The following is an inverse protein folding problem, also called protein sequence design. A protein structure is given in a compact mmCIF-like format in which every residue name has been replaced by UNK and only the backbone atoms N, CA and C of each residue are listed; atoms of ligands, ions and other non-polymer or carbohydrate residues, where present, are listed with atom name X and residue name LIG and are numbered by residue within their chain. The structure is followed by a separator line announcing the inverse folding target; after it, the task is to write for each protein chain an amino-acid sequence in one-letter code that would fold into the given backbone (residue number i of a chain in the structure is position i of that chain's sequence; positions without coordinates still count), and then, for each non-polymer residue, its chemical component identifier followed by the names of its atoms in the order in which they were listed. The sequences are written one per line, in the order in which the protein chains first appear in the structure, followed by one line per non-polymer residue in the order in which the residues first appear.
data_IF_076153952066
#
_entry.id   IF_076153952066
#
_cell.length_a   1.000
_cell.length_b   1.000
_cell.length_c   1.000
_cell.angle_alpha   90.00
_cell.angle_beta   90.00
_cell.angle_gamma   90.00
#
_symmetry.space_group_name_H-M   'P 1'
#
loop_
_entity.id
_entity.type
_entity.pdbx_description
1 polymer ?
#
# COMPACT_ATOMS: atom_id res chain seq x y z
N UNK A 1 7.53 31.08 15.31
CA UNK A 1 7.02 32.74 14.72
C UNK A 1 6.06 32.20 14.19
N UNK A 2 4.78 33.04 14.91
CA UNK A 2 3.52 32.51 13.82
C UNK A 2 3.41 33.63 12.63
N UNK A 3 2.48 32.78 11.88
CA UNK A 3 1.79 33.60 10.03
C UNK A 3 1.02 33.87 10.37
N UNK A 4 0.03 34.97 10.35
CA UNK A 4 -1.10 35.32 10.31
C UNK A 4 -2.18 34.34 9.78
N UNK A 5 -3.08 33.62 9.88
CA UNK A 5 -4.44 33.09 9.22
C UNK A 5 -5.59 34.37 8.92
N UNK A 6 -5.02 34.87 7.62
CA UNK A 6 -6.27 35.65 7.25
C UNK A 6 -7.31 34.80 6.63
N UNK A 7 -8.61 35.57 6.35
CA UNK A 7 -9.34 35.22 6.69
C UNK A 7 -10.33 34.36 4.94
N UNK A 8 -10.88 33.46 5.00
CA UNK A 8 -12.20 32.99 4.35
C UNK A 8 -12.36 33.54 3.15
N UNK A 9 -11.95 33.17 1.71
CA UNK A 9 -12.57 32.35 0.81
C UNK A 9 -13.70 31.05 0.91
N UNK A 10 -14.81 31.21 0.33
CA UNK A 10 -16.12 30.66 -0.13
C UNK A 10 -15.38 29.27 -0.51
N UNK A 11 -15.53 27.90 -0.24
CA UNK A 11 -15.13 27.03 -1.27
C UNK A 11 -16.00 27.59 -2.87
N UNK A 12 -15.49 27.60 -3.76
CA UNK A 12 -16.41 27.42 -5.07
C UNK A 12 -16.96 27.11 -5.44
N UNK A 13 -18.59 26.99 -5.98
CA UNK A 13 -19.78 26.56 -6.18
C UNK A 13 -19.01 25.55 -8.12
N UNK A 14 -17.86 25.30 -7.45
CA UNK A 14 -16.99 24.14 -8.90
C UNK A 14 -17.97 22.33 -8.25
N UNK A 15 -18.19 21.90 -9.67
CA UNK A 15 -18.35 20.04 -9.44
C UNK A 15 -17.56 19.69 -9.09
N UNK A 16 -17.63 18.60 -8.57
CA UNK A 16 -16.51 17.16 -7.97
C UNK A 16 -15.17 17.52 -8.97
N UNK A 17 -16.11 16.81 -10.65
CA UNK A 17 -15.00 17.41 -11.49
C UNK A 17 -14.25 17.91 -12.34
N UNK A 18 -14.69 19.30 -11.53
CA UNK A 18 -13.94 20.40 -11.76
C UNK A 18 -12.70 20.39 -10.92
N UNK A 19 -13.19 20.28 -9.76
CA UNK A 19 -12.26 20.52 -8.49
C UNK A 19 -11.02 19.65 -8.70
N UNK A 20 -11.49 18.05 -8.94
CA UNK A 20 -10.37 17.03 -9.20
C UNK A 20 -9.78 17.38 -10.63
N UNK A 21 -10.83 17.49 -11.29
CA UNK A 21 -9.35 18.14 -13.11
C UNK A 21 -8.26 19.08 -12.39
N UNK A 22 -8.95 20.13 -12.01
CA UNK A 22 -7.88 21.19 -11.68
C UNK A 22 -6.73 20.69 -10.67
N UNK A 23 -6.94 19.63 -9.95
CA UNK A 23 -5.99 19.15 -9.02
C UNK A 23 -5.18 18.33 -10.25
N UNK A 24 -5.64 17.87 -10.97
CA UNK A 24 -4.91 16.61 -12.05
C UNK A 24 -3.88 17.38 -12.62
N UNK A 25 -4.99 18.44 -13.60
CA UNK A 25 -4.30 19.77 -14.30
C UNK A 25 -2.74 19.92 -13.65
N UNK A 26 -3.07 20.64 -12.53
CA UNK A 26 -1.74 21.53 -11.73
C UNK A 26 -1.00 20.64 -11.81
N UNK A 27 -0.80 19.48 -11.04
CA UNK A 27 0.27 18.55 -11.00
C UNK A 27 0.64 17.83 -12.42
N UNK A 28 -0.05 18.19 -13.37
CA UNK A 28 0.85 18.13 -14.99
C UNK A 28 1.43 19.14 -15.56
N UNK A 29 0.58 19.97 -15.19
CA UNK A 29 1.29 21.24 -15.72
C UNK A 29 2.51 21.89 -15.29
N UNK A 30 2.81 21.68 -14.20
CA UNK A 30 3.65 22.34 -12.82
C UNK A 30 5.11 21.14 -12.79
N UNK A 31 4.85 19.98 -13.59
CA UNK A 31 5.53 18.89 -13.93
C UNK A 31 5.49 18.38 -12.53
N UNK A 32 4.56 18.06 -11.88
CA UNK A 32 5.31 16.88 -10.43
C UNK A 32 4.77 15.50 -10.68
N UNK A 33 3.65 15.43 -12.16
CA UNK A 33 3.24 13.84 -12.44
C UNK A 33 3.49 13.94 -13.90
N UNK A 34 3.82 12.48 -14.03
CA UNK A 34 3.38 12.16 -15.76
C UNK A 34 2.56 11.77 -16.23
N UNK A 35 1.70 10.76 -15.48
CA UNK A 35 0.57 10.66 -15.74
C UNK A 35 0.14 10.09 -14.69
N UNK A 36 -1.60 9.82 -14.65
CA UNK A 36 -2.23 9.07 -13.53
C UNK A 36 -3.72 8.66 -13.76
N UNK A 37 -4.12 7.84 -13.25
CA UNK A 37 -5.46 7.10 -13.40
C UNK A 37 -6.09 7.26 -12.33
N UNK A 38 -7.67 8.64 -12.05
CA UNK A 38 -8.50 8.75 -10.52
C UNK A 38 -9.97 7.89 -11.48
N UNK A 39 -9.84 7.14 -10.04
CA UNK A 39 -11.30 6.62 -9.76
C UNK A 39 -12.08 7.06 -8.31
N UNK A 40 -13.46 8.10 -8.41
CA UNK A 40 -13.97 8.60 -7.01
C UNK A 40 -14.91 7.76 -7.32
N UNK A 41 -15.11 6.33 -6.29
CA UNK A 41 -16.76 5.99 -6.13
C UNK A 41 -17.72 6.94 -4.89
N UNK A 42 -19.09 7.78 -4.80
CA UNK A 42 -19.43 7.72 -3.79
C UNK A 42 -20.34 6.89 -3.62
N UNK A 43 -21.05 5.93 -2.33
CA UNK A 43 -22.16 5.45 -2.30
C UNK A 43 -22.26 4.13 -3.05
N UNK A 44 -21.43 3.76 -3.30
CA UNK A 44 -21.05 2.48 -4.57
C UNK A 44 -21.59 2.89 -5.84
N UNK A 45 -21.53 4.28 -6.34
CA UNK A 45 -21.60 4.62 -7.42
C UNK A 45 -20.28 5.43 -8.04
N UNK A 46 -20.00 4.79 -9.07
CA UNK A 46 -18.64 5.21 -9.79
C UNK A 46 -19.13 7.04 -10.02
N UNK A 47 -18.52 8.06 -9.67
CA UNK A 47 -18.89 9.27 -9.80
C UNK A 47 -17.83 10.29 -10.44
N UNK A 48 -16.66 9.75 -10.96
CA UNK A 48 -15.52 10.46 -11.26
C UNK A 48 -14.62 9.41 -11.81
N UNK A 49 -13.98 9.31 -13.06
CA UNK A 49 -12.88 8.40 -13.66
C UNK A 49 -12.30 9.36 -14.75
N UNK A 50 -10.67 9.37 -14.65
CA UNK A 50 -10.10 10.40 -15.26
C UNK A 50 -8.78 9.32 -15.60
N UNK A 51 -8.23 9.32 -16.92
CA UNK A 51 -6.64 9.21 -17.05
C UNK A 51 -5.90 10.32 -17.79
N UNK A 52 -5.11 10.55 -17.07
CA UNK A 52 -4.58 11.93 -17.48
C UNK A 52 -3.12 12.36 -17.33
N UNK A 53 -2.23 12.83 -18.39
CA UNK A 53 -0.93 12.34 -19.03
C UNK A 53 -0.52 11.33 -19.62
N UNK A 54 0.35 10.94 -19.43
CA UNK A 54 1.06 9.89 -20.47
C UNK A 54 1.57 8.69 -19.22
N UNK A 55 1.20 7.82 -19.91
CA UNK A 55 1.90 6.09 -19.35
C UNK A 55 3.34 6.23 -19.89
N UNK A 56 3.68 6.37 -21.12
CA UNK A 56 5.16 6.24 -21.42
C UNK A 56 5.64 7.90 -22.11
N UNK A 57 6.46 8.88 -21.67
CA UNK A 57 6.50 9.93 -21.69
C UNK A 57 7.73 10.03 -22.77
N UNK A 58 8.14 9.02 -22.71
CA UNK A 58 9.79 9.08 -23.84
C UNK A 58 9.41 8.74 -25.19
N UNK A 59 8.12 7.80 -24.90
CA UNK A 59 7.53 7.43 -26.53
C UNK A 59 6.18 8.04 -26.25
N UNK A 60 5.86 9.04 -25.71
CA UNK A 60 4.86 9.85 -26.21
C UNK A 60 3.50 8.66 -25.76
N UNK A 61 2.89 7.80 -25.02
CA UNK A 61 2.10 6.95 -25.14
C UNK A 61 0.88 7.73 -24.20
N UNK A 62 -0.29 7.70 -24.38
CA UNK A 62 -1.26 8.64 -23.62
C UNK A 62 -1.46 7.61 -22.43
N UNK A 63 -1.67 8.12 -20.82
CA UNK A 63 -2.26 7.55 -20.20
C UNK A 63 -3.56 6.96 -20.65
N UNK A 64 -4.49 6.01 -20.11
CA UNK A 64 -5.58 5.43 -20.10
C UNK A 64 -6.39 4.44 -18.88
N UNK A 65 -7.08 4.65 -18.85
CA UNK A 65 -8.49 4.28 -17.68
C UNK A 65 -7.61 2.51 -17.50
N UNK A 66 -7.78 1.82 -18.33
CA UNK A 66 -7.56 0.63 -18.43
C UNK A 66 -5.53 0.40 -18.13
N UNK A 67 -4.66 1.38 -17.86
CA UNK A 67 -2.97 1.54 -17.45
C UNK A 67 -3.11 0.19 -16.33
N UNK A 68 -1.81 -0.55 -16.18
CA UNK A 68 -1.58 -1.59 -15.37
C UNK A 68 -0.74 -0.73 -14.82
N UNK A 69 -0.66 -0.76 -13.60
CA UNK A 69 0.51 -0.05 -12.71
C UNK A 69 1.00 -1.04 -11.73
N UNK A 70 2.73 -0.81 -11.21
CA UNK A 70 3.30 -1.86 -10.30
C UNK A 70 2.49 -1.34 -8.95
N UNK A 71 2.24 -1.91 -8.41
CA UNK A 71 1.08 -1.53 -6.92
C UNK A 71 1.86 -1.50 -6.11
N UNK A 72 3.26 -1.93 -6.02
CA UNK A 72 4.15 -1.72 -4.66
C UNK A 72 3.12 -1.82 -3.31
N UNK A 73 3.06 -1.02 -2.18
CA UNK A 73 2.38 -1.54 -0.95
C UNK A 73 0.79 -1.33 -1.03
N UNK A 74 0.32 -0.85 -2.09
CA UNK A 74 -1.31 -1.44 -2.62
C UNK A 74 -1.70 -2.93 -2.22
N UNK A 75 -0.16 -3.78 -2.83
CA UNK A 75 -0.35 -5.40 -2.23
C UNK A 75 -0.99 -5.84 -1.24
N UNK A 76 -0.81 -4.57 0.09
CA UNK A 76 -0.89 -5.10 1.07
C UNK A 76 -2.44 -5.43 1.52
N UNK A 77 -3.60 -4.14 1.41
CA UNK A 77 -4.71 -4.73 1.63
C UNK A 77 -5.20 -6.18 1.24
N UNK A 78 -4.84 -6.50 -0.50
CA UNK A 78 -4.79 -7.46 -1.25
C UNK A 78 -4.66 -8.99 0.02
N UNK A 79 -3.92 -8.92 -0.24
CA UNK A 79 -2.95 -10.01 0.93
C UNK A 79 -3.73 -9.94 2.18
N UNK A 80 -3.57 -9.16 2.77
CA UNK A 80 -4.53 -8.99 4.12
C UNK A 80 -5.73 -9.31 3.99
N UNK A 81 -6.47 -9.17 2.91
CA UNK A 81 -8.08 -9.41 3.31
C UNK A 81 -7.59 -11.15 2.51
N UNK A 82 -6.74 -11.51 1.58
CA UNK A 82 -6.67 -13.25 1.58
C UNK A 82 -6.38 -13.73 3.12
N UNK A 83 -5.29 -13.47 3.23
CA UNK A 83 -5.26 -14.21 5.29
C UNK A 83 -6.30 -14.17 5.87
N UNK A 84 -7.11 -12.72 6.08
CA UNK A 84 -8.40 -12.65 6.87
C UNK A 84 -9.66 -13.64 6.09
N UNK A 85 -9.55 -14.11 5.34
CA UNK A 85 -10.27 -14.81 4.38
C UNK A 85 -9.94 -16.50 5.00
N UNK A 86 -8.58 -16.76 4.87
CA UNK A 86 -7.91 -17.93 5.58
C UNK A 86 -8.62 -17.79 6.88
N UNK A 87 -8.86 -17.22 7.97
CA UNK A 87 -9.07 -16.62 9.03
C UNK A 87 -10.36 -17.35 9.27
N UNK A 88 -10.90 -16.61 8.79
CA UNK A 88 -12.38 -16.84 8.61
C UNK A 88 -13.11 -18.76 8.11
N UNK A 89 -12.34 -19.15 7.36
CA UNK A 89 -12.42 -20.45 7.17
C UNK A 89 -11.70 -21.24 8.12
N UNK A 90 -11.19 -20.57 9.44
CA UNK A 90 -10.95 -21.81 10.49
C UNK A 90 -9.45 -22.42 9.83
N UNK A 91 -8.36 -21.99 9.03
CA UNK A 91 -7.39 -22.22 8.75
C UNK A 91 -6.25 -21.55 9.04
N UNK A 92 -6.04 -20.07 9.62
CA UNK A 92 -4.87 -19.70 10.13
C UNK A 92 -5.90 -18.90 11.71
N UNK A 93 -5.54 -18.78 12.57
CA UNK A 93 -5.55 -17.93 14.08
C UNK A 93 -5.01 -16.28 13.93
N UNK A 94 -5.78 -15.46 14.61
CA UNK A 94 -5.13 -14.46 14.67
C UNK A 94 -4.01 -14.29 15.90
N UNK A 95 -4.36 -15.63 16.83
CA UNK A 95 -3.20 -15.41 17.80
C UNK A 95 -2.46 -16.94 17.65
N UNK A 96 -2.46 -17.46 16.51
CA UNK A 96 -1.76 -18.61 16.24
C UNK A 96 -0.24 -18.15 15.88
N UNK A 97 1.38 -18.97 16.49
CA UNK A 97 2.56 -18.30 16.54
C UNK A 97 2.86 -18.67 15.04
N UNK A 98 3.36 -17.69 14.20
CA UNK A 98 3.86 -17.60 12.85
C UNK A 98 4.98 -19.20 12.79
N UNK A 99 5.46 -19.42 13.98
CA UNK A 99 6.31 -20.72 13.67
C UNK A 99 5.32 -22.21 13.54
N UNK A 100 4.61 -21.95 13.80
CA UNK A 100 3.26 -23.16 13.00
C UNK A 100 3.61 -23.12 11.49
N UNK A 101 4.20 -22.18 10.73
CA UNK A 101 4.04 -22.72 9.46
C UNK A 101 5.49 -22.08 8.80
N UNK A 102 5.92 -21.59 9.70
CA UNK A 102 7.44 -20.76 9.49
C UNK A 102 8.54 -21.48 10.66
N UNK A 103 8.80 -22.56 10.91
CA UNK A 103 9.38 -22.82 12.16
C UNK A 103 10.81 -22.52 12.19
N UNK A 104 11.52 -21.72 11.13
CA UNK A 104 13.12 -21.49 11.37
C UNK A 104 13.13 -19.86 11.51
N UNK A 105 11.68 -19.28 11.29
CA UNK A 105 11.22 -17.93 11.25
C UNK A 105 11.35 -17.17 12.72
N UNK A 106 12.54 -17.65 13.23
CA UNK A 106 12.96 -16.90 14.85
C UNK A 106 13.91 -15.86 15.23
N UNK A 107 13.48 -14.87 14.32
CA UNK A 107 14.73 -13.32 14.91
C UNK A 107 14.24 -13.15 16.36
N UNK A 108 15.19 -12.68 16.90
CA UNK A 108 15.84 -12.47 17.84
C UNK A 108 15.19 -11.11 18.69
N UNK A 109 15.21 -10.93 19.87
CA UNK A 109 14.83 -9.59 20.37
C UNK A 109 16.57 -8.53 20.52
N UNK A 110 16.76 -7.47 20.71
CA UNK A 110 18.22 -6.85 20.63
C UNK A 110 18.84 -7.02 21.78
N UNK A 111 18.16 -7.95 22.93
CA UNK A 111 19.20 -8.74 23.88
C UNK A 111 18.96 -9.81 23.89
N UNK A 112 18.99 -10.52 22.59
CA UNK A 112 18.96 -12.07 22.27
C UNK A 112 18.25 -12.75 22.91
N UNK A 113 17.25 -12.57 23.53
CA UNK A 113 15.31 -12.87 23.63
C UNK A 113 15.02 -13.71 22.78
N UNK A 114 13.83 -14.83 22.91
CA UNK A 114 13.20 -15.27 21.86
C UNK A 114 11.49 -14.10 22.07
N UNK A 115 11.33 -13.97 21.32
CA UNK A 115 10.07 -13.63 20.55
C UNK A 115 9.02 -14.65 20.08
N UNK A 116 7.83 -14.30 20.67
CA UNK A 116 6.54 -14.82 20.00
C UNK A 116 5.88 -14.14 18.84
N UNK A 117 6.02 -13.98 17.49
CA UNK A 117 5.46 -13.24 16.53
C UNK A 117 3.89 -13.80 16.05
N UNK A 118 2.44 -13.44 16.04
CA UNK A 118 1.70 -14.20 15.88
C UNK A 118 0.91 -13.18 14.91
N UNK A 119 0.05 -13.98 13.99
CA UNK A 119 -0.26 -13.58 12.47
C UNK A 119 -1.38 -12.27 13.35
N UNK A 120 -2.01 -11.87 13.72
CA UNK A 120 -2.21 -10.50 14.18
C UNK A 120 -1.29 -9.43 14.25
N UNK A 121 0.24 -9.52 14.58
CA UNK A 121 1.26 -8.58 15.06
C UNK A 121 1.67 -8.53 13.72
N UNK A 122 1.63 -9.93 12.31
CA UNK A 122 2.22 -9.07 11.50
C UNK A 122 1.06 -8.22 10.28
N UNK A 123 -0.18 -8.66 10.63
CA UNK A 123 -1.68 -7.56 10.13
C UNK A 123 -1.24 -5.82 10.40
N UNK A 124 -0.83 -6.03 11.84
CA UNK A 124 -0.80 -4.65 12.48
C UNK A 124 0.42 -3.64 12.17
N UNK A 125 1.59 -4.58 12.13
CA UNK A 125 2.96 -4.18 12.24
C UNK A 125 3.84 -4.09 13.34
N UNK A 126 3.02 -4.74 13.64
CA UNK A 126 3.26 -4.59 15.38
C UNK A 126 4.19 -5.83 16.24
N UNK A 127 4.65 -6.31 15.18
CA UNK A 127 5.87 -7.44 15.27
C UNK A 127 7.31 -7.17 15.49
N UNK A 128 7.72 -6.63 15.58
CA UNK A 128 9.19 -5.71 15.58
C UNK A 128 10.04 -5.94 14.76
N UNK A 129 9.52 -6.39 13.38
CA UNK A 129 10.37 -5.87 12.12
C UNK A 129 10.14 -4.61 11.33
N UNK A 130 11.17 -4.84 10.60
CA UNK A 130 11.26 -3.37 10.22
C UNK A 130 11.33 -3.56 8.46
N UNK A 131 11.62 -2.92 7.40
CA UNK A 131 12.25 -2.69 6.04
C UNK A 131 13.75 -2.13 6.19
N UNK A 132 14.30 -2.31 5.19
CA UNK A 132 15.66 -1.72 4.80
C UNK A 132 16.09 -0.30 4.19
N UNK A 133 14.85 -0.03 4.02
CA UNK A 133 15.02 1.46 3.49
C UNK A 133 14.20 2.37 4.82
N UNK A 134 14.15 1.99 6.30
CA UNK A 134 13.65 2.40 7.09
C UNK A 134 14.67 2.29 8.29
N UNK A 135 16.23 1.64 7.84
CA UNK A 135 16.93 1.69 8.46
C UNK A 135 18.27 2.41 8.13
N UNK A 136 19.24 2.45 9.04
CA UNK A 136 20.48 3.12 9.00
C UNK A 136 21.49 2.48 8.03
N UNK A 137 21.58 3.48 7.07
CA UNK A 137 23.28 2.06 6.26
C UNK A 137 23.74 1.26 7.14
N UNK A 138 24.18 0.52 6.47
CA UNK A 138 25.06 -1.10 7.31
C UNK A 138 24.44 -1.46 7.93
N UNK A 139 22.90 -1.30 8.59
CA UNK A 139 21.97 -1.51 9.72
C UNK A 139 21.84 -3.46 9.35
N UNK A 140 21.31 -3.73 10.53
CA UNK A 140 21.40 -5.27 10.31
C UNK A 140 20.57 -5.88 9.12
N UNK A 141 19.81 -5.14 8.41
CA UNK A 141 19.00 -5.61 7.67
C UNK A 141 20.10 -5.43 6.04
N UNK A 142 20.59 -4.43 5.99
CA UNK A 142 21.39 -4.30 4.54
C UNK A 142 22.45 -5.20 5.10
N UNK A 143 23.07 -5.66 6.49
CA UNK A 143 23.95 -6.74 6.60
C UNK A 143 23.97 -7.65 5.94
N UNK A 144 22.55 -8.05 6.23
CA UNK A 144 22.38 -9.68 6.08
C UNK A 144 21.52 -9.70 4.56
N UNK A 145 21.51 -8.47 3.83
CA UNK A 145 20.90 -8.42 2.34
C UNK A 145 19.75 -8.87 2.18
N UNK A 146 18.76 -8.30 3.29
CA UNK A 146 17.45 -8.51 2.86
C UNK A 146 16.76 -7.42 2.04
N UNK A 147 15.82 -7.97 1.09
CA UNK A 147 15.49 -7.12 0.38
C UNK A 147 13.72 -6.78 0.57
N UNK A 148 13.30 -5.58 0.13
CA UNK A 148 12.12 -4.60 0.21
C UNK A 148 11.07 -5.63 -0.55
N UNK A 149 11.30 -5.87 -1.73
CA UNK A 149 10.70 -6.74 -2.52
C UNK A 149 9.99 -5.65 -3.74
N UNK A 150 11.29 -4.37 -4.36
CA UNK A 150 11.21 -4.26 -5.11
C UNK A 150 11.87 -3.97 -5.72
N UNK A 151 13.54 -5.01 -5.55
CA UNK A 151 14.23 -5.40 -5.53
C UNK A 151 15.02 -6.59 -5.59
N UNK A 152 15.99 -6.90 -6.23
CA UNK A 152 16.66 -8.84 -6.41
C UNK A 152 16.05 -9.17 -6.98
N UNK A 153 15.86 -9.42 -8.66
CA UNK A 153 15.06 -10.14 -9.29
C UNK A 153 15.49 -11.60 -9.00
N UNK A 154 15.13 -12.66 -9.37
CA UNK A 154 15.31 -14.23 -8.77
C UNK A 154 15.53 -14.80 -7.35
N UNK A 155 15.14 -13.72 -6.20
CA UNK A 155 15.91 -14.03 -5.08
C UNK A 155 14.11 -15.13 -4.85
N UNK A 156 14.31 -15.91 -4.05
CA UNK A 156 12.85 -16.78 -3.32
C UNK A 156 12.66 -16.24 -1.87
N UNK A 157 11.48 -16.45 -1.72
CA UNK A 157 10.98 -16.09 -0.02
C UNK A 157 11.68 -17.00 1.03
N UNK A 158 11.75 -17.85 0.47
CA UNK A 158 12.61 -18.95 1.49
C UNK A 158 13.60 -18.29 2.09
N UNK A 159 14.82 -17.67 1.13
CA UNK A 159 15.70 -16.69 1.05
C UNK A 159 15.67 -15.51 1.80
N UNK A 160 14.99 -14.77 1.19
CA UNK A 160 14.54 -13.58 2.25
C UNK A 160 14.35 -13.72 3.19
N UNK A 161 13.17 -14.35 3.81
CA UNK A 161 12.66 -14.76 5.34
C UNK A 161 13.95 -15.66 6.08
N UNK A 162 14.59 -16.33 5.53
CA UNK A 162 15.81 -16.50 6.12
C UNK A 162 16.76 -15.32 6.78
N UNK A 163 17.36 -14.31 5.51
CA UNK A 163 18.00 -13.07 5.97
C UNK A 163 16.87 -12.30 7.04
N UNK A 164 15.86 -12.16 6.57
CA UNK A 164 15.21 -11.25 7.87
C UNK A 164 15.30 -11.89 9.57
N UNK A 165 14.92 -13.15 9.22
CA UNK A 165 14.80 -13.63 10.48
C UNK A 165 16.12 -13.97 10.91
N UNK A 166 17.62 -13.43 10.36
CA UNK A 166 18.96 -13.63 10.60
C UNK A 166 19.04 -12.22 11.71
N UNK A 167 18.00 -10.86 11.37
CA UNK A 167 18.11 -9.70 12.03
C UNK A 167 17.16 -9.73 13.54
N UNK A 168 17.91 -9.03 14.17
CA UNK A 168 16.96 -8.78 15.73
C UNK A 168 15.85 -8.04 15.05
N UNK A 169 14.79 -8.12 15.82
CA UNK A 169 13.66 -7.38 15.77
C UNK A 169 13.98 -5.49 16.69
N UNK A 170 12.77 -5.20 16.30
CA UNK A 170 13.19 -3.45 17.25
C UNK A 170 12.94 -3.72 18.61
N UNK A 171 11.54 -4.19 18.57
CA UNK A 171 10.59 -4.29 19.69
C UNK A 171 10.11 -5.82 20.16
N UNK A 172 9.80 -5.85 21.04
CA UNK A 172 8.85 -7.19 21.36
C UNK A 172 7.67 -7.33 20.41
N UNK A 173 7.00 -8.14 20.04
CA UNK A 173 5.93 -7.94 19.44
C UNK A 173 4.82 -7.77 20.44
N UNK A 174 3.80 -6.53 19.75
CA UNK A 174 3.02 -6.31 20.77
C UNK A 174 3.05 -4.82 21.40
N UNK A 175 4.26 -4.57 21.48
CA UNK A 175 4.51 -3.20 22.22
C UNK A 175 5.05 -1.85 21.62
N UNK A 176 5.28 -2.02 19.92
CA UNK A 176 5.18 -0.95 19.87
C UNK A 176 4.64 -0.84 17.92
N UNK A 177 5.24 -0.07 17.44
CA UNK A 177 4.32 0.12 16.15
C UNK A 177 5.53 0.40 14.45
N UNK A 178 5.86 -0.60 13.78
CA UNK A 178 6.54 -0.13 13.04
C UNK A 178 6.54 -0.63 11.37
N UNK A 179 6.40 -0.05 10.72
CA UNK A 179 5.88 -0.59 9.19
C UNK A 179 7.24 -1.25 8.69
N UNK A 180 6.53 -2.44 8.23
CA UNK A 180 7.97 -3.58 8.22
C UNK A 180 7.37 -4.66 6.99
N UNK A 181 8.03 -5.35 6.62
CA UNK A 181 8.41 -6.86 5.91
C UNK A 181 7.15 -7.73 6.03
N UNK A 182 6.39 -7.78 7.23
CA UNK A 182 5.11 -8.30 8.05
C UNK A 182 4.18 -8.74 6.64
N UNK A 183 3.90 -8.52 5.87
CA UNK A 183 3.16 -8.87 4.99
C UNK A 183 3.92 -9.97 3.61
N UNK A 184 5.09 -9.71 3.63
CA UNK A 184 5.93 -10.47 2.99
C UNK A 184 5.89 -11.47 3.78
N UNK A 185 6.50 -11.56 5.17
CA UNK A 185 6.13 -12.87 5.97
C UNK A 185 5.06 -13.66 5.79
N UNK A 186 3.74 -13.04 6.35
CA UNK A 186 2.15 -13.18 5.94
C UNK A 186 2.02 -14.20 4.62
N UNK A 187 2.65 -13.56 3.16
CA UNK A 187 2.71 -13.87 2.31
C UNK A 187 3.70 -15.40 2.18
N UNK A 188 4.49 -15.51 2.72
CA UNK A 188 4.91 -17.17 2.71
C UNK A 188 4.13 -18.16 3.84
N UNK A 189 2.84 -17.32 5.00
CA UNK A 189 2.62 -18.32 5.94
C UNK A 189 1.45 -18.37 4.74
N UNK A 190 0.84 -17.77 4.06
CA UNK A 190 -0.52 -18.27 3.14
C UNK A 190 -0.05 -19.46 2.13
N UNK A 191 1.33 -19.14 1.72
CA UNK A 191 2.29 -20.10 0.71
C UNK A 191 2.29 -21.64 1.44
N UNK A 192 2.73 -21.80 2.65
CA UNK A 192 2.60 -23.13 3.58
C UNK A 192 1.23 -23.27 3.39
N UNK A 193 0.47 -22.34 4.19
CA UNK A 193 -1.18 -23.15 4.37
C UNK A 193 -1.78 -23.35 3.05
N UNK A 194 -1.69 -22.79 1.93
CA UNK A 194 -2.14 -23.33 0.20
C UNK A 194 -1.40 -24.33 -0.28
N UNK A 195 -0.24 -24.12 0.11
CA UNK A 195 0.43 -25.42 -0.75
C UNK A 195 1.00 -24.87 -2.54
N UNK A 196 0.68 -23.81 -2.50
CA UNK A 196 1.15 -22.92 -3.61
C UNK A 196 1.91 -21.86 -3.88
N UNK A 197 2.05 -21.15 -5.02
CA UNK A 197 2.50 -20.01 -4.85
C UNK A 197 1.43 -18.61 -4.73
N UNK A 198 2.07 -17.53 -3.80
CA UNK A 198 0.65 -16.79 -3.13
C UNK A 198 0.16 -16.03 -4.31
N UNK A 199 0.54 -16.05 -5.32
CA UNK A 199 -0.29 -15.18 -6.26
C UNK A 199 -1.44 -16.47 -6.84
N UNK A 200 -1.41 -17.73 -6.82
CA UNK A 200 -2.28 -18.25 -6.75
C UNK A 200 -3.46 -17.88 -5.78
N UNK A 201 -2.77 -18.55 -4.44
CA UNK A 201 -4.15 -17.66 -3.15
C UNK A 201 -4.80 -16.66 -3.68
N UNK A 202 -3.97 -15.89 -3.54
CA UNK A 202 -4.23 -14.38 -4.01
C UNK A 202 -5.64 -14.47 -4.72
N UNK A 203 -5.23 -14.72 -6.00
CA UNK A 203 -6.01 -15.24 -7.12
C UNK A 203 -7.55 -16.29 -6.82
N UNK A 204 -7.48 -17.47 -6.32
CA UNK A 204 -8.53 -17.84 -5.65
C UNK A 204 -9.28 -17.17 -4.51
N UNK A 205 -8.61 -16.78 -3.35
CA UNK A 205 -9.07 -16.15 -2.07
C UNK A 205 -9.73 -14.87 -2.82
N UNK A 206 -9.43 -14.14 -3.53
CA UNK A 206 -9.66 -12.45 -4.11
C UNK A 206 -10.37 -11.94 -5.02
N UNK A 207 -9.46 -12.37 -6.13
CA UNK A 207 -9.16 -11.68 -7.37
C UNK A 207 -10.28 -12.85 -8.03
N UNK A 208 -10.84 -14.10 -8.40
CA UNK A 208 -11.81 -14.61 -9.30
C UNK A 208 -13.01 -14.65 -8.36
N UNK A 209 -13.15 -14.54 -6.74
CA UNK A 209 -14.36 -14.27 -6.64
C UNK A 209 -14.99 -13.13 -6.85
N UNK A 210 -14.45 -11.85 -6.87
CA UNK A 210 -14.89 -10.74 -7.44
C UNK A 210 -14.70 -10.26 -9.44
N UNK A 211 -14.32 -11.16 -9.82
CA UNK A 211 -14.39 -11.37 -11.40
C UNK A 211 -12.91 -10.57 -11.88
N UNK A 212 -11.95 -10.25 -10.84
CA UNK A 212 -11.20 -9.61 -11.26
C UNK A 212 -9.80 -10.25 -12.12
N UNK A 213 -8.87 -9.85 -13.54
CA UNK A 213 -8.09 -10.39 -14.03
C UNK A 213 -7.29 -9.67 -14.26
N UNK A 214 -6.74 -8.42 -14.12
CA UNK A 214 -6.13 -7.76 -14.30
C UNK A 214 -5.31 -7.59 -13.21
N UNK A 215 -5.19 -7.61 -12.41
CA UNK A 215 -4.42 -7.71 -11.17
C UNK A 215 -3.83 -8.94 -10.29
N UNK A 216 -2.57 -9.15 -10.39
CA UNK A 216 -1.72 -10.27 -10.11
C UNK A 216 -0.06 -9.65 -9.27
N UNK A 217 0.81 -10.91 -9.52
CA UNK A 217 1.59 -10.84 -8.81
C UNK A 217 2.98 -10.50 -10.36
N UNK A 218 1.85 -10.43 -11.34
CA UNK A 218 2.52 -10.64 -13.11
C UNK A 218 2.21 -9.84 -13.47
N UNK A 219 2.77 -9.20 -14.27
CA UNK A 219 1.74 -7.97 -15.70
C UNK A 219 0.88 -9.12 -16.88
N UNK A 220 -0.15 -8.63 -16.26
CA UNK A 220 -1.35 -9.36 -17.54
C UNK A 220 -1.26 -9.25 -19.02
N UNK A 221 -1.25 -8.10 -18.92
CA UNK A 221 -0.65 -7.22 -20.52
C UNK A 221 0.62 -6.35 -20.62
N UNK A 222 1.52 -6.30 -20.92
CA UNK A 222 2.75 -5.49 -21.23
C UNK A 222 2.57 -4.05 -22.27
N UNK A 223 1.40 -4.23 -23.05
CA UNK A 223 1.30 -3.55 -23.80
C UNK A 223 0.40 -2.41 -22.45
N UNK A 224 -0.21 -2.52 -21.68
CA UNK A 224 -1.10 -1.70 -20.97
C UNK A 224 0.01 -1.05 -19.40
N UNK A 225 1.22 -1.68 -19.66
CA UNK A 225 2.05 -0.98 -18.37
C UNK A 225 2.50 -0.10 -18.35
N UNK A 226 2.54 0.78 -17.54
CA UNK A 226 2.63 2.16 -16.86
C UNK A 226 4.72 2.25 -17.05
N UNK A 227 5.15 3.31 -17.60
CA UNK A 227 6.59 3.56 -17.33
C UNK A 227 6.70 3.88 -16.14
N UNK A 228 7.79 3.59 -15.10
CA UNK A 228 7.82 4.19 -13.86
C UNK A 228 8.78 5.91 -14.33
N UNK A 229 8.59 6.69 -12.85
CA UNK A 229 9.14 7.88 -12.96
C UNK A 229 9.31 8.03 -11.64
N UNK A 230 10.49 8.58 -11.42
CA UNK A 230 10.80 9.80 -10.14
C UNK A 230 10.73 10.83 -10.13
N UNK A 231 10.51 11.88 -9.28
CA UNK A 231 10.56 13.25 -8.83
C UNK A 231 11.85 13.88 -9.09
N UNK A 232 11.92 14.50 -9.57
CA UNK A 232 12.90 15.13 -10.43
C UNK A 232 12.74 16.31 -10.87
N UNK A 233 13.75 17.39 -10.95
CA UNK A 233 13.86 19.13 -11.57
C UNK A 233 14.81 18.86 -12.97
N UNK A 234 14.25 19.85 -14.05
CA UNK A 234 13.17 20.81 -14.05
C UNK A 234 11.84 19.89 -13.83
N UNK A 235 11.58 18.14 -14.24
CA UNK A 235 10.62 17.49 -14.27
C UNK A 235 10.95 16.03 -13.94
N UNK A 236 10.00 15.22 -13.79
CA UNK A 236 10.22 13.72 -13.43
C UNK A 236 11.05 12.90 -14.10
N UNK A 237 11.95 12.36 -13.88
CA UNK A 237 12.78 10.90 -14.65
C UNK A 237 12.72 9.92 -14.59
N UNK A 238 12.58 9.12 -15.14
CA UNK A 238 12.27 8.00 -15.41
C UNK A 238 13.52 6.86 -15.01
N UNK A 239 12.75 5.87 -14.31
CA UNK A 239 12.96 5.14 -13.70
C UNK A 239 14.33 4.45 -14.79
N UNK A 240 15.18 4.19 -14.07
CA UNK A 240 16.82 3.34 -14.73
C UNK A 240 16.13 1.99 -14.05
N UNK A 241 17.25 0.95 -14.80
CA UNK A 241 16.80 -0.66 -14.76
C UNK A 241 16.99 -0.73 -12.79
N UNK A 242 17.81 0.33 -12.47
CA UNK A 242 17.79 0.37 -11.10
C UNK A 242 17.58 1.78 -10.94
N UNK A 243 17.12 2.33 -9.67
CA UNK A 243 17.27 3.23 -9.06
C UNK A 243 17.09 3.05 -7.44
N UNK A 244 17.86 4.19 -6.79
CA UNK A 244 17.52 4.55 -5.41
C UNK A 244 17.36 5.72 -5.39
N UNK A 245 15.92 5.95 -4.36
CA UNK A 245 15.59 7.19 -4.26
C UNK A 245 15.29 7.43 -2.87
N UNK A 246 15.66 8.40 -1.79
CA UNK A 246 15.66 8.81 -0.67
C UNK A 246 14.33 8.65 0.01
N UNK A 247 14.31 7.90 0.90
CA UNK A 247 12.88 8.02 1.70
C UNK A 247 13.11 7.71 3.14
N UNK A 248 12.22 8.80 3.97
CA UNK A 248 12.22 9.08 5.49
C UNK A 248 14.67 9.14 6.13
N UNK A 249 15.25 8.05 6.47
CA UNK A 249 16.17 8.26 6.48
C UNK A 249 16.87 7.10 6.42
N UNK A 250 16.69 6.71 5.00
CA UNK A 250 17.22 5.43 4.57
C UNK A 250 17.17 5.91 2.73
N UNK A 251 17.08 4.87 1.65
CA UNK A 251 16.99 4.66 0.63
C UNK A 251 16.64 3.53 0.32
N UNK A 252 15.05 3.86 -0.92
CA UNK A 252 14.40 2.54 -1.52
C UNK A 252 14.81 2.22 -2.74
N UNK A 253 14.85 1.00 -3.39
CA UNK A 253 15.72 0.76 -4.14
C UNK A 253 14.58 0.06 -4.56
N UNK A 254 14.97 0.35 -5.89
CA UNK A 254 13.68 0.12 -7.23
C UNK A 254 14.53 -0.54 -8.28
N UNK A 255 13.76 -1.99 -8.75
CA UNK A 255 13.88 -2.52 -9.91
C UNK A 255 12.70 -2.94 -10.64
N UNK A 256 12.25 -1.81 -11.78
CA UNK A 256 10.98 -1.78 -12.07
C UNK A 256 10.88 -3.12 -12.93
N UNK A 257 11.97 -3.87 -13.48
CA UNK A 257 11.45 -5.27 -14.02
C UNK A 257 11.88 -6.87 -13.44
N UNK A 258 11.99 -6.15 -12.04
CA UNK A 258 11.86 -7.33 -11.48
C UNK A 258 10.49 -8.57 -11.06
N UNK A 259 9.73 -7.32 -11.68
CA UNK A 259 8.11 -8.34 -11.57
C UNK A 259 8.08 -9.20 -12.60
N UNK A 260 9.26 -9.01 -13.92
CA UNK A 260 9.12 -9.91 -15.34
C UNK A 260 10.02 -11.47 -14.96
N UNK A 261 10.92 -11.13 -14.21
CA UNK A 261 11.49 -12.44 -13.30
C UNK A 261 10.57 -13.43 -13.03
N UNK A 262 10.39 -14.25 -13.18
CA UNK A 262 9.37 -15.46 -12.57
C UNK A 262 9.85 -16.32 -11.16
N UNK A 263 11.44 -16.05 -11.58
CA UNK A 263 11.91 -16.71 -10.26
C UNK A 263 12.09 -16.10 -8.94
N UNK A 264 11.21 -14.67 -9.17
CA UNK A 264 11.48 -13.72 -7.99
C UNK A 264 10.16 -13.82 -7.29
N UNK A 265 10.12 -14.12 -5.86
CA UNK A 265 9.12 -14.65 -5.24
C UNK A 265 8.13 -13.40 -5.38
N UNK A 266 7.09 -13.73 -5.09
CA UNK A 266 5.84 -12.74 -4.94
C UNK A 266 5.89 -12.23 -3.76
N UNK A 267 6.32 -10.89 -3.78
CA UNK A 267 6.34 -9.84 -2.46
C UNK A 267 4.59 -9.43 -1.81
N UNK A 268 4.69 -10.36 -0.72
CA UNK A 268 2.74 -9.74 -0.13
C UNK A 268 2.83 -8.47 0.60
N UNK A 269 4.25 -7.48 0.70
CA UNK A 269 4.10 -6.28 0.77
C UNK A 269 4.50 -5.55 -0.57
N UNK A 270 4.37 -5.94 -1.35
CA UNK A 270 5.08 -4.98 -2.38
C UNK A 270 5.18 -5.38 -3.62
N UNK A 271 4.75 -6.72 -4.36
CA UNK A 271 5.04 -7.47 -5.32
C UNK A 271 4.23 -7.25 -6.67
N UNK A 272 2.90 -6.52 -6.28
CA UNK A 272 1.31 -7.07 -7.18
C UNK A 272 2.04 -5.99 -8.37
N UNK A 273 1.07 -5.75 -9.96
CA UNK A 273 0.76 -5.28 -10.56
C UNK A 273 -0.97 -5.03 -10.79
N UNK A 274 -1.63 -4.01 -11.52
CA UNK A 274 -2.92 -4.29 -11.92
C UNK A 274 -3.51 -2.83 -11.85
N UNK A 275 -5.26 -2.65 -12.35
CA UNK A 275 -5.31 -1.37 -12.86
C UNK A 275 -5.71 -0.67 -11.32
N UNK A 276 -6.56 0.61 -12.10
CA UNK A 276 -7.60 1.27 -10.68
C UNK A 276 -8.85 0.90 -10.78
N UNK A 277 -9.17 0.40 -11.67
CA UNK A 277 -10.41 0.05 -11.33
C UNK A 277 -10.42 -1.27 -10.90
N UNK A 278 -9.55 -2.00 -10.59
CA UNK A 278 -9.39 -3.38 -9.68
C UNK A 278 -9.16 -3.42 -8.27
N UNK A 279 -8.66 -2.07 -8.27
CA UNK A 279 -8.11 -1.40 -6.83
C UNK A 279 -9.37 -1.32 -6.26
N UNK A 280 -10.30 0.05 -6.73
CA UNK A 280 -11.58 0.17 -6.37
C UNK A 280 -12.14 -0.93 -6.06
N UNK A 281 -12.85 -2.04 -6.86
CA UNK A 281 -13.80 -3.02 -6.35
C UNK A 281 -13.48 -3.74 -5.44
N UNK A 282 -11.61 -3.64 -5.29
CA UNK A 282 -11.43 -4.67 -4.04
C UNK A 282 -11.85 -3.44 -2.64
N UNK A 283 -11.33 -2.34 -2.71
CA UNK A 283 -11.59 -1.04 -1.49
C UNK A 283 -12.97 -1.11 -1.25
N UNK A 284 -14.14 -1.20 -2.46
CA UNK A 284 -15.36 -0.67 -2.45
C UNK A 284 -16.17 -1.79 -1.88
N UNK A 285 -15.87 -3.59 -1.95
CA UNK A 285 -16.15 -5.01 -1.33
C UNK A 285 -15.71 -4.58 0.26
N UNK A 286 -14.33 -3.65 0.58
CA UNK A 286 -14.45 -3.36 2.16
C UNK A 286 -15.41 -2.34 2.93
N UNK A 287 -15.81 -1.69 2.12
CA UNK A 287 -16.71 0.00 2.01
C UNK A 287 -17.82 -0.92 2.52
N UNK A 288 -18.56 -1.79 1.67
CA UNK A 288 -19.72 -2.10 1.86
C UNK A 288 -19.52 -3.32 2.66
N UNK A 289 -18.79 -3.75 3.48
CA UNK A 289 -18.93 -4.66 4.68
C UNK A 289 -18.62 -6.22 4.15
N UNK A 290 -17.82 -6.19 2.72
CA UNK A 290 -16.59 -7.67 2.70
C UNK A 290 -16.95 -8.55 1.68
N UNK A 291 -18.69 -8.66 1.60
CA UNK A 291 -19.28 -9.38 0.05
C UNK A 291 -18.71 -8.80 -1.03
N UNK A 292 -18.53 -10.28 -1.64
CA UNK A 292 -18.57 -11.69 -1.11
C UNK A 292 -17.38 -12.20 -0.65
N UNK A 293 -16.45 -11.73 -0.28
CA UNK A 293 -14.96 -11.96 0.56
C UNK A 293 -15.08 -12.02 1.57
N UNK A 294 -15.46 -11.62 2.68
CA UNK A 294 -15.35 -11.46 4.02
C UNK A 294 -17.35 -11.44 4.88
N UNK A 295 -16.97 -11.36 6.48
CA UNK A 295 -18.38 -11.44 6.75
C UNK A 295 -18.39 -9.62 7.04
N UNK A 296 -19.65 -9.22 7.57
CA UNK A 296 -19.69 -7.40 8.17
C UNK A 296 -18.69 -7.24 9.16
N UNK A 297 -18.65 -8.55 10.01
CA UNK A 297 -18.05 -8.35 11.38
C UNK A 297 -16.73 -9.05 11.39
N UNK A 298 -16.03 -9.40 10.46
CA UNK A 298 -14.42 -9.73 10.03
C UNK A 298 -14.03 -7.96 9.71
N UNK A 299 -15.01 -7.03 8.67
CA UNK A 299 -14.43 -6.15 8.05
C UNK A 299 -14.51 -5.18 8.85
N UNK A 300 -15.85 -4.97 9.81
CA UNK A 300 -15.61 -3.94 10.86
C UNK A 300 -14.70 -4.23 12.05
N UNK A 301 -13.88 -5.62 11.88
CA UNK A 301 -12.82 -5.47 13.16
C UNK A 301 -11.33 -5.40 12.69
N UNK A 302 -11.31 -5.50 10.91
CA UNK A 302 -10.60 -5.36 10.53
C UNK A 302 -9.65 -3.32 9.79
N UNK A 303 -11.51 -2.61 10.27
CA UNK A 303 -10.95 -0.76 10.26
C UNK A 303 -11.13 -0.63 11.61
N UNK A 304 -10.92 -1.08 12.76
CA UNK A 304 -11.17 -0.75 13.91
C UNK A 304 -9.20 -0.40 14.04
N UNK A 305 -9.09 -0.12 14.86
CA UNK A 305 -7.51 0.37 15.83
C UNK A 305 -7.04 -0.84 16.52
N UNK A 306 -5.92 -1.79 15.58
CA UNK A 306 -5.52 -3.38 16.09
C UNK A 306 -4.41 -2.68 16.76
N UNK A 307 -3.76 -2.08 16.60
CA UNK A 307 -2.43 -1.69 16.93
C UNK A 307 -2.25 -1.07 18.19
N UNK A 308 -3.05 -0.84 18.54
CA UNK A 308 -3.26 -0.76 20.35
C UNK A 308 -2.83 0.66 20.62
N UNK A 309 -3.03 1.59 19.65
CA UNK A 309 -2.72 3.18 19.63
C UNK A 309 -1.16 3.57 19.78
N UNK A 310 0.01 2.32 19.28
CA UNK A 310 1.37 2.19 19.18
C UNK A 310 1.83 3.18 18.06
N UNK A 311 0.59 3.59 16.95
CA UNK A 311 0.68 4.00 15.79
C UNK A 311 0.42 5.28 16.11
N UNK A 312 -0.23 6.11 16.95
CA UNK A 312 -0.81 6.85 17.75
C UNK A 312 -0.45 7.48 17.95
N UNK A 313 1.08 6.96 19.03
CA UNK A 313 2.29 7.18 19.67
C UNK A 313 3.29 8.21 19.16
N UNK A 314 3.35 7.97 17.48
CA UNK A 314 4.20 8.16 16.50
C UNK A 314 3.45 9.12 15.50
N UNK A 315 2.03 9.27 15.29
CA UNK A 315 1.71 9.71 14.37
C UNK A 315 -0.04 10.25 15.28
N UNK A 316 -0.03 11.64 15.74
CA UNK A 316 -0.79 11.81 16.13
C UNK A 316 -2.31 11.85 15.63
N UNK A 317 -3.04 11.26 16.66
CA UNK A 317 -4.69 11.04 15.31
C UNK A 317 -4.52 9.86 14.38
N UNK A 318 -3.80 9.45 14.62
CA UNK A 318 -4.24 7.99 13.56
C UNK A 318 -3.62 6.55 14.12
N UNK A 319 -4.44 5.67 13.75
CA UNK A 319 -4.39 4.32 14.25
C UNK A 319 -4.43 3.17 13.40
N UNK A 320 -4.13 1.54 13.22
CA UNK A 320 -3.70 0.85 12.27
C UNK A 320 -4.17 -0.19 12.64
N UNK A 321 -5.33 -0.66 11.52
CA UNK A 321 -6.20 -1.25 11.31
C UNK A 321 -5.39 -2.97 10.84
N UNK A 322 -6.09 -3.92 9.94
CA UNK A 322 -5.53 -4.96 9.49
C UNK A 322 -5.28 -4.42 8.22
N UNK A 323 -3.92 -4.25 7.73
CA UNK A 323 -3.66 -3.63 6.30
C UNK A 323 -3.50 -2.69 6.24
N UNK A 324 -3.76 -1.33 6.93
CA UNK A 324 -4.04 0.33 6.78
C UNK A 324 -3.67 0.90 8.04
N UNK A 325 -3.79 1.78 7.37
CA UNK A 325 -4.07 3.25 8.59
C UNK A 325 -5.21 3.53 8.52
N UNK A 326 -5.69 4.14 9.79
CA UNK A 326 -7.11 4.50 10.58
C UNK A 326 -6.85 6.11 11.10
N UNK A 327 -7.94 7.14 9.90
CA UNK A 327 -7.84 8.30 11.10
C UNK A 327 -8.66 7.93 12.24
N UNK A 328 -8.17 7.98 13.53
CA UNK A 328 -9.16 8.01 14.54
C UNK A 328 -9.31 9.48 15.28
N UNK A 329 -8.54 10.12 15.13
CA UNK A 329 -8.78 11.93 15.61
C UNK A 329 -8.78 12.86 13.98
N UNK A 330 -9.48 13.07 13.24
CA UNK A 330 -9.22 13.98 12.02
C UNK A 330 -9.12 15.53 12.04
N UNK A 331 -9.03 15.68 13.73
CA UNK A 331 -8.77 17.27 14.42
C UNK A 331 -7.18 17.50 14.57
N UNK A 332 -6.84 16.39 15.52
CA UNK A 332 -5.43 16.19 16.01
C UNK A 332 -4.43 15.73 14.56
N UNK A 333 -4.98 14.85 13.70
CA UNK A 333 -4.56 14.26 12.41
C UNK A 333 -4.21 15.59 11.59
N UNK A 334 -4.77 16.37 11.91
CA UNK A 334 -5.27 17.73 10.68
C UNK A 334 -5.34 17.59 9.06
N UNK A 335 -6.58 16.38 9.12
CA UNK A 335 -6.79 15.70 7.71
C UNK A 335 -8.16 16.62 7.57
N UNK A 336 -8.39 16.35 5.69
CA UNK A 336 -9.88 16.65 5.63
C UNK A 336 -10.95 15.76 5.98
N UNK A 337 -10.16 14.76 6.53
CA UNK A 337 -11.15 12.95 6.04
C UNK A 337 -11.77 12.96 7.88
N UNK A 338 -13.01 11.81 7.20
CA UNK A 338 -13.92 11.63 8.47
C UNK A 338 -13.15 10.64 9.71
N UNK A 339 -13.36 10.63 10.34
CA UNK A 339 -13.11 9.76 12.10
C UNK A 339 -13.48 7.89 11.41
N UNK A 340 -12.79 7.07 11.65
CA UNK A 340 -12.45 5.67 10.52
C UNK A 340 -12.47 5.36 9.45
N UNK A 341 -11.59 7.09 8.86
CA UNK A 341 -11.61 6.57 7.44
C UNK A 341 -9.98 5.88 7.27
N UNK A 342 -10.16 4.84 6.46
CA UNK A 342 -8.94 3.81 6.20
C UNK A 342 -8.20 4.43 4.89
N UNK A 343 -6.80 4.60 5.17
CA UNK A 343 -5.99 5.04 3.78
C UNK A 343 -4.31 4.42 4.22
N UNK A 344 -3.98 3.96 2.76
CA UNK A 344 -2.88 3.59 2.62
C UNK A 344 -2.24 4.31 1.05
N UNK A 345 -1.37 4.20 1.21
CA UNK A 345 -0.47 4.24 -0.69
C UNK A 345 0.53 3.29 -1.06
N UNK A 346 1.54 3.40 -2.40
CA UNK A 346 2.24 2.69 -2.30
C UNK A 346 3.43 3.74 -3.21
N UNK A 347 4.88 3.08 -2.86
CA UNK A 347 6.13 3.93 -3.19
C UNK A 347 6.44 4.16 -5.30
N UNK A 348 5.81 3.35 -5.67
CA UNK A 348 5.17 4.06 -7.04
C UNK A 348 5.23 5.24 -7.60
N UNK A 349 4.10 5.84 -6.79
CA UNK A 349 3.04 7.01 -6.82
C UNK A 349 1.80 6.51 -6.73
N UNK A 350 1.43 5.65 -5.42
CA UNK A 350 0.19 5.96 -5.33
C UNK A 350 -0.64 6.02 -4.22
N UNK A 351 -2.01 7.00 -4.50
CA UNK A 351 -2.51 6.81 -2.77
C UNK A 351 -4.15 6.27 -2.71
N UNK A 352 -5.03 5.54 -1.63
CA UNK A 352 -6.26 5.47 -1.98
C UNK A 352 -6.75 6.13 -0.30
N UNK A 353 -8.08 6.42 -0.62
CA UNK A 353 -8.55 5.91 1.19
C UNK A 353 -9.59 5.60 0.51
N UNK A 354 -10.76 4.93 2.06
CA UNK A 354 -12.14 4.62 2.45
C UNK A 354 -12.85 5.47 3.49
N UNK A 355 -13.16 6.34 3.32
CA UNK A 355 -14.50 7.07 4.00
C UNK A 355 -15.69 6.69 3.97
N UNK A 356 -15.90 5.65 5.14
CA UNK A 356 -17.51 5.18 4.94
C UNK A 356 -18.23 6.30 5.69
N UNK A 357 -18.20 7.32 6.54
CA UNK A 357 -19.43 8.27 6.29
C UNK A 357 -19.27 9.21 5.43
N UNK A 358 -18.49 9.47 5.02
CA UNK A 358 -19.08 10.17 3.13
C UNK A 358 -19.41 8.96 2.19
N UNK A 359 -19.14 8.07 2.58
CA UNK A 359 -19.09 6.84 1.52
C UNK A 359 -18.64 6.86 0.54
N UNK A 360 -17.46 7.70 0.69
CA UNK A 360 -15.90 7.66 -0.31
C UNK A 360 -15.47 6.38 -0.15
N UNK A 361 -15.22 6.30 -1.89
CA UNK A 361 -13.61 5.66 -2.28
C UNK A 361 -13.06 5.89 -2.95
N UNK A 362 -11.92 6.48 -2.85
CA UNK A 362 -11.11 7.14 -4.08
C UNK A 362 -9.56 6.63 -4.16
N UNK A 363 -9.07 6.31 -5.33
CA UNK A 363 -7.73 5.70 -6.32
C UNK A 363 -7.62 6.52 -6.96
N UNK A 364 -6.41 6.53 -6.47
CA UNK A 364 -5.28 7.42 -7.53
C UNK A 364 -3.63 6.39 -7.24
N UNK A 365 -3.27 6.28 -8.61
CA UNK A 365 -2.66 5.35 -9.28
C UNK A 365 -1.59 6.54 -10.06
N UNK A 366 -0.58 6.62 -9.50
CA UNK A 366 0.27 7.41 -10.41
C UNK A 366 1.42 6.61 -11.10
N UNK A 367 1.90 7.49 -11.87
CA UNK A 367 3.65 6.59 -12.35
C UNK A 367 4.65 7.44 -11.65
N UNK A 368 4.45 8.20 -10.79
CA UNK A 368 5.16 9.08 -10.57
C UNK A 368 5.83 9.07 -8.67
N UNK A 369 7.13 8.54 -8.42
CA UNK A 369 7.06 8.17 -7.09
C UNK A 369 8.08 9.68 -6.46
N UNK A 370 7.94 10.25 -5.94
CA UNK A 370 6.95 9.70 -4.94
C UNK A 370 5.75 10.91 -4.89
N UNK A 371 5.67 11.85 -5.99
CA UNK A 371 4.76 13.11 -5.88
C UNK A 371 3.40 11.81 -5.58
N UNK A 372 3.05 10.93 -6.31
CA UNK A 372 1.51 10.59 -6.26
C UNK A 372 1.12 9.91 -4.76
N UNK A 373 2.42 10.02 -3.83
CA UNK A 373 2.29 8.63 -2.53
C UNK A 373 2.01 9.51 -1.84
N UNK A 374 2.68 10.63 -1.18
CA UNK A 374 2.71 11.67 -0.14
C UNK A 374 3.08 13.17 -0.50
N UNK A 375 2.98 13.44 -1.90
CA UNK A 375 3.31 14.98 -2.41
C UNK A 375 2.08 15.52 -2.70
N UNK A 376 2.37 16.95 -3.19
CA UNK A 376 1.12 18.02 -3.25
C UNK A 376 -0.03 17.67 -3.60
N UNK A 377 0.00 16.59 -4.76
CA UNK A 377 -0.71 16.11 -5.25
C UNK A 377 -1.83 15.25 -4.84
N UNK A 378 -1.36 14.74 -3.31
CA UNK A 378 -2.63 13.59 -3.12
C UNK A 378 -3.38 14.53 -1.38
N UNK A 379 -2.61 15.62 -1.33
CA UNK A 379 -3.66 16.83 -0.58
C UNK A 379 -4.56 17.91 -1.54
N UNK A 380 -3.71 17.76 -2.67
CA UNK A 380 -4.91 19.24 -3.73
C UNK A 380 -5.85 18.07 -3.97
N UNK A 381 -5.74 16.93 -4.33
CA UNK A 381 -7.06 15.48 -4.61
C UNK A 381 -7.53 15.55 -3.56
N UNK A 382 -7.27 15.10 -2.00
CA UNK A 382 -8.44 15.05 -0.95
C UNK A 382 -9.08 16.40 -0.80
N UNK A 383 -8.39 17.73 -0.46
CA UNK A 383 -9.00 19.02 -0.91
C UNK A 383 -9.89 19.15 -1.80
N UNK A 384 -9.78 19.02 -3.35
CA UNK A 384 -11.19 18.85 -4.37
C UNK A 384 -12.01 17.67 -3.96
N UNK A 385 -11.85 16.96 -3.17
CA UNK A 385 -12.94 16.20 -3.48
C UNK A 385 -13.62 16.01 -2.31
N UNK A 386 -13.29 16.44 -1.22
CA UNK A 386 -13.65 17.45 0.36
C UNK A 386 -14.26 18.59 -0.05
N UNK A 387 -14.35 19.31 -0.80
CA UNK A 387 -14.49 20.89 -1.12
C UNK A 387 -16.04 20.65 -2.11
N UNK A 388 -16.43 19.46 -2.74
CA UNK A 388 -17.42 19.43 -3.43
C UNK A 388 -18.64 18.05 -2.88
N UNK A 389 -18.45 17.79 -1.62
CA UNK A 389 -19.14 16.89 -1.08
C UNK A 389 -20.00 17.38 -0.18
#
# INVERSE_FOLDING_TARGET
MSLPLENSARPGDGSLAEGVDAAINSALVDKRLVGTVVLIARDGELVYTRAAGLADRENKVAMREDAIFRLASITKPIVTIAAMRLVEQGHIGLDDPITKWLPDFRPRLPDGGEATILIRHLLTHTSGLGYTFAEEQDGPYHRAGVSDGLDTPGRSVADNLKRLASAPLLFAPGENWRYSLAMDVLGGIIEKETGGALGDAVAKLVMKPLGLSDTAFSVRDRNRLTANYVNGTPEPQRMAEEALVPIFDGMIRFVPDRIFDPASYHSGGAGMAGTASDILAILETIRKGGAPLLSTDTVKTMMADQAGGHMDAQQAGFGFGYGWSIVRDPVVAQVPFSAGTIKWGGVYGHSWFVDREKGLTVVALTNTALEGMWGQFTTDLAKAVYAAI
#
